data_IF_066071983220
#
_entry.id   IF_066071983220
#
_cell.length_a   1.000
_cell.length_b   1.000
_cell.length_c   1.000
_cell.angle_alpha   90.00
_cell.angle_beta   90.00
_cell.angle_gamma   90.00
#
_symmetry.space_group_name_H-M   'P 1'
#
loop_
_entity.id
_entity.type
_entity.pdbx_description
1 polymer ?
#
# COMPACT_ATOMS: atom_id res chain seq x y z
N UNK A 1 39.79 -34.44 4.07
CA UNK A 1 39.36 -33.72 3.11
C UNK A 1 38.25 -33.48 3.03
N UNK A 2 37.33 -33.17 4.00
CA UNK A 2 35.92 -33.31 4.17
C UNK A 2 35.50 -31.37 4.26
N UNK A 3 36.46 -30.44 4.58
CA UNK A 3 35.78 -28.77 5.33
C UNK A 3 35.56 -28.55 3.88
N UNK A 4 35.32 -28.93 2.79
CA UNK A 4 34.57 -28.05 1.65
C UNK A 4 33.22 -28.30 0.96
N UNK A 5 33.05 -29.42 1.61
CA UNK A 5 31.21 -29.64 1.63
C UNK A 5 30.40 -28.72 1.65
N UNK A 6 30.68 -29.00 3.41
CA UNK A 6 30.01 -27.74 4.40
C UNK A 6 29.34 -26.54 4.01
N UNK A 7 30.60 -25.90 3.33
CA UNK A 7 30.65 -24.44 2.64
C UNK A 7 30.10 -24.38 1.59
N UNK A 8 29.80 -25.33 0.86
CA UNK A 8 29.08 -25.62 -0.59
C UNK A 8 27.59 -25.42 -0.33
N UNK A 9 27.18 -26.09 0.76
CA UNK A 9 25.58 -25.99 1.22
C UNK A 9 24.96 -25.00 1.70
N UNK A 10 26.12 -24.26 2.61
CA UNK A 10 25.51 -22.45 2.84
C UNK A 10 25.30 -21.86 2.16
N UNK A 11 25.78 -21.88 0.98
CA UNK A 11 25.40 -20.94 -0.27
C UNK A 11 24.12 -21.27 -0.88
N UNK A 12 24.14 -22.88 -0.66
CA UNK A 12 22.49 -23.01 -1.48
C UNK A 12 21.26 -22.99 -0.80
N UNK A 13 21.38 -22.52 0.67
CA UNK A 13 20.50 -22.28 1.66
C UNK A 13 20.32 -20.76 1.97
N UNK A 14 21.05 -20.12 1.06
CA UNK A 14 20.80 -18.29 1.31
C UNK A 14 20.26 -17.95 -0.11
N UNK A 15 20.11 -18.90 -0.90
CA UNK A 15 19.50 -18.63 -2.37
C UNK A 15 18.23 -19.15 -2.25
N UNK A 16 17.78 -19.48 -1.05
CA UNK A 16 16.01 -20.14 -0.65
C UNK A 16 15.42 -18.88 0.02
N UNK A 17 16.00 -17.84 0.40
CA UNK A 17 15.56 -16.79 1.22
C UNK A 17 15.49 -15.32 0.38
N UNK A 18 15.69 -15.28 -1.11
CA UNK A 18 15.77 -14.35 -1.97
C UNK A 18 14.68 -14.30 -2.45
N UNK A 19 13.41 -14.86 -2.64
CA UNK A 19 12.32 -14.94 -3.15
C UNK A 19 11.16 -14.60 -2.43
N UNK A 20 11.36 -13.46 -1.71
CA UNK A 20 10.10 -12.94 -1.03
C UNK A 20 9.17 -12.05 -2.16
N UNK A 21 7.75 -12.23 -2.23
CA UNK A 21 7.56 -11.73 -3.41
C UNK A 21 7.53 -10.22 -2.84
N UNK A 22 8.05 -9.25 -3.63
CA UNK A 22 7.93 -7.96 -3.97
C UNK A 22 6.25 -7.64 -3.41
N UNK A 23 5.99 -7.35 -2.48
CA UNK A 23 4.76 -6.21 -2.46
C UNK A 23 4.88 -5.54 -2.87
N UNK A 24 3.78 -5.37 -4.03
CA UNK A 24 3.56 -4.16 -5.48
C UNK A 24 3.35 -2.90 -4.12
N UNK A 25 4.44 -2.08 -4.42
CA UNK A 25 4.08 -0.87 -3.87
C UNK A 25 3.15 0.30 -3.94
N UNK A 26 2.08 0.21 -3.18
CA UNK A 26 1.20 1.04 -3.88
C UNK A 26 1.41 2.57 -4.33
N UNK A 27 1.28 2.32 -5.39
CA UNK A 27 1.34 3.60 -6.03
C UNK A 27 1.02 5.21 -5.41
N UNK A 28 1.70 6.09 -5.33
CA UNK A 28 1.54 7.14 -4.32
C UNK A 28 0.37 7.94 -5.21
N UNK A 29 0.32 7.95 -6.39
CA UNK A 29 -0.66 8.92 -7.37
C UNK A 29 -1.93 8.48 -7.04
N UNK A 30 -1.98 7.19 -6.51
CA UNK A 30 -3.38 6.58 -6.28
C UNK A 30 -3.66 6.12 -4.69
N UNK A 31 -3.17 7.00 -4.18
CA UNK A 31 -3.20 6.18 -2.52
C UNK A 31 -3.79 8.06 -2.03
N UNK A 32 -5.16 7.60 -0.85
CA UNK A 32 -5.41 9.27 -0.31
C UNK A 32 -5.11 8.77 0.88
N UNK A 33 -4.78 9.93 1.51
CA UNK A 33 -4.22 9.88 3.23
C UNK A 33 -5.55 10.38 3.41
N UNK A 34 -6.34 10.09 4.82
CA UNK A 34 -7.62 10.99 5.14
C UNK A 34 -6.87 10.81 7.20
N UNK A 35 -6.34 12.26 7.46
CA UNK A 35 -6.52 12.21 8.70
C UNK A 35 -7.70 12.66 10.00
N UNK A 36 -7.90 12.05 10.56
CA UNK A 36 -8.67 11.76 11.49
C UNK A 36 -8.15 12.07 12.72
N UNK A 37 -9.07 12.85 13.65
CA UNK A 37 -8.41 12.85 15.10
C UNK A 37 -7.94 11.60 16.04
N UNK A 38 -8.66 10.38 15.70
CA UNK A 38 -8.38 9.17 15.68
C UNK A 38 -7.36 8.85 15.15
N UNK A 39 -6.76 9.06 13.89
CA UNK A 39 -5.54 8.56 13.71
C UNK A 39 -5.94 8.97 12.06
N UNK A 40 -5.04 7.99 11.17
CA UNK A 40 -4.39 8.21 9.69
C UNK A 40 -4.97 7.21 9.16
N UNK A 41 -6.01 7.32 8.24
CA UNK A 41 -6.37 6.39 7.28
C UNK A 41 -6.20 5.93 5.60
N UNK A 42 -5.42 5.65 5.53
CA UNK A 42 -5.07 5.59 4.20
C UNK A 42 -5.75 4.65 3.20
N UNK A 43 -6.12 4.98 2.19
CA UNK A 43 -7.19 4.27 0.96
C UNK A 43 -6.74 4.39 -0.52
N UNK A 44 -6.25 2.97 -0.70
CA UNK A 44 -6.00 3.19 -2.35
C UNK A 44 -7.24 3.01 -3.13
N UNK A 45 -6.75 3.71 -4.12
CA UNK A 45 -7.32 4.29 -5.40
C UNK A 45 -7.62 3.28 -6.38
N UNK A 46 -8.74 2.87 -6.75
CA UNK A 46 -8.37 1.58 -7.54
C UNK A 46 -8.99 1.81 -9.47
N UNK A 47 -7.81 2.84 -10.11
CA UNK A 47 -8.75 3.13 -11.40
C UNK A 47 -9.14 2.33 -12.48
N UNK A 48 -8.60 1.47 -12.12
CA UNK A 48 -8.82 0.65 -13.29
C UNK A 48 -10.44 -0.89 -13.11
N UNK A 49 -10.93 -0.70 -11.81
CA UNK A 49 -12.79 -0.81 -11.76
C UNK A 49 -13.14 0.62 -11.60
N UNK A 50 -13.03 1.45 -10.98
CA UNK A 50 -13.51 2.59 -11.04
C UNK A 50 -13.42 4.05 -11.96
N UNK A 51 -12.59 4.29 -13.15
CA UNK A 51 -12.14 5.59 -13.31
C UNK A 51 -12.62 6.74 -13.11
N UNK A 52 -14.13 6.89 -13.44
CA UNK A 52 -14.45 8.11 -13.20
C UNK A 52 -14.72 8.65 -11.74
N UNK A 53 -14.60 7.42 -10.40
CA UNK A 53 -15.11 8.24 -9.50
C UNK A 53 -14.03 8.40 -8.83
N UNK A 54 -12.38 7.79 -9.32
CA UNK A 54 -11.21 7.98 -8.77
C UNK A 54 -10.60 9.30 -9.82
N UNK A 55 -11.39 9.58 -10.16
CA UNK A 55 -10.78 10.94 -11.45
C UNK A 55 -11.63 12.12 -10.22
N UNK A 56 -12.64 11.76 -10.11
CA UNK A 56 -13.74 12.57 -9.18
C UNK A 56 -13.47 13.00 -8.04
N UNK A 57 -12.70 12.01 -7.38
CA UNK A 57 -12.44 12.13 -5.63
C UNK A 57 -11.18 12.65 -6.26
N UNK A 58 -10.39 12.82 -6.63
CA UNK A 58 -8.77 13.25 -6.87
C UNK A 58 -9.16 14.65 -7.07
N UNK A 59 -10.39 15.10 -8.04
CA UNK A 59 -10.15 16.54 -8.25
C UNK A 59 -10.77 16.84 -6.45
N UNK A 60 -11.95 16.67 -6.50
CA UNK A 60 -12.40 16.90 -4.63
C UNK A 60 -11.54 17.46 -3.24
N UNK A 61 -10.36 16.16 -3.78
CA UNK A 61 -9.37 16.44 -2.67
C UNK A 61 -8.44 17.68 -2.75
N UNK A 62 -8.30 17.76 -3.76
CA UNK A 62 -7.45 18.89 -4.57
C UNK A 62 -7.72 20.30 -3.83
N UNK A 63 -8.43 20.21 -4.47
CA UNK A 63 -10.04 21.13 -4.24
C UNK A 63 -10.33 21.56 -2.07
N UNK A 64 -9.64 20.74 -1.41
CA UNK A 64 -9.89 20.59 -0.07
C UNK A 64 -11.28 20.64 0.41
N UNK A 65 -12.19 19.58 -0.59
CA UNK A 65 -13.71 19.59 -0.22
C UNK A 65 -14.11 19.21 1.08
N UNK A 66 -13.76 17.91 1.30
CA UNK A 66 -13.78 17.08 2.55
C UNK A 66 -12.83 17.96 3.70
N UNK A 67 -12.28 18.38 3.53
CA UNK A 67 -11.66 19.21 4.86
C UNK A 67 -12.59 19.53 5.69
N UNK A 68 -12.44 19.43 7.28
CA UNK A 68 -13.42 19.64 8.26
C UNK A 68 -14.86 19.27 7.81
N UNK A 69 -14.95 18.31 7.23
CA UNK A 69 -16.15 17.87 7.32
C UNK A 69 -16.59 16.45 8.20
N UNK A 70 -17.62 16.19 8.69
CA UNK A 70 -18.09 15.12 9.68
C UNK A 70 -18.56 13.85 9.10
N UNK A 71 -18.21 12.37 9.56
CA UNK A 71 -19.25 11.61 9.53
C UNK A 71 -20.48 11.78 9.94
N UNK A 72 -21.28 12.39 9.29
CA UNK A 72 -22.80 12.23 9.57
C UNK A 72 -23.39 10.98 9.92
N UNK A 73 -23.01 9.85 9.41
CA UNK A 73 -23.81 8.50 9.38
C UNK A 73 -22.67 7.18 9.85
N UNK A 74 -23.02 6.64 11.08
CA UNK A 74 -21.92 5.56 11.72
C UNK A 74 -23.15 4.67 11.84
N UNK A 75 -22.64 3.19 11.81
CA UNK A 75 -23.46 2.06 12.13
C UNK A 75 -22.44 0.97 12.53
N UNK A 76 -22.70 0.47 13.68
CA UNK A 76 -22.14 -0.73 13.80
C UNK A 76 -22.61 -2.18 13.53
#
# INVERSE_FOLDING_TARGET
MVKHALRSWALALALLFAAAPVQAANDPANTLVMELRTGKVVIQLMPNLAPKHVARVKELVRAKFYDGIVFHRVID
#
